data_IF_037592523705
#
_entry.id   IF_037592523705
#
_cell.length_a   1.000
_cell.length_b   1.000
_cell.length_c   1.000
_cell.angle_alpha   90.00
_cell.angle_beta   90.00
_cell.angle_gamma   90.00
#
_symmetry.space_group_name_H-M   'P 1'
#
loop_
_entity.id
_entity.type
_entity.pdbx_description
1 polymer ?
#
# COMPACT_ATOMS: atom_id res chain seq x y z
N UNK A 1 -5.70 25.66 6.76
CA UNK A 1 -6.46 26.15 5.87
C UNK A 1 -8.24 25.96 5.81
N UNK A 2 -8.99 26.71 5.38
CA UNK A 2 -10.02 26.68 5.51
C UNK A 2 -10.99 25.53 4.47
N UNK A 3 -11.92 25.02 4.30
CA UNK A 3 -12.52 24.09 2.94
C UNK A 3 -12.21 24.68 1.68
N UNK A 4 -12.88 25.92 1.91
CA UNK A 4 -12.49 26.96 0.73
C UNK A 4 -11.60 27.42 0.22
N UNK A 5 -10.28 27.48 0.84
CA UNK A 5 -9.12 27.39 0.85
C UNK A 5 -8.98 26.24 0.05
N UNK A 6 -9.33 25.03 0.78
CA UNK A 6 -8.51 24.04 -0.06
C UNK A 6 -9.28 23.52 -1.08
N UNK A 7 -10.70 23.78 -1.46
CA UNK A 7 -11.59 23.67 -3.01
C UNK A 7 -10.84 24.15 -3.97
N UNK A 8 -10.29 25.33 -3.50
CA UNK A 8 -9.58 26.35 -4.59
C UNK A 8 -7.96 25.79 -5.01
N UNK A 9 -7.15 25.22 -3.51
CA UNK A 9 -6.29 25.39 -3.84
C UNK A 9 -6.18 23.77 -4.54
N UNK A 10 -7.06 22.61 -4.73
CA UNK A 10 -7.22 21.42 -5.66
C UNK A 10 -7.94 22.02 -7.16
N UNK A 11 -8.91 22.82 -6.89
CA UNK A 11 -8.99 23.70 -8.28
C UNK A 11 -8.00 24.30 -9.27
N UNK A 12 -6.89 25.21 -8.43
CA UNK A 12 -6.01 25.85 -8.83
C UNK A 12 -4.73 24.57 -9.59
N UNK A 13 -4.78 23.72 -8.77
CA UNK A 13 -3.67 22.42 -9.59
C UNK A 13 -3.92 21.83 -10.29
N UNK A 14 -5.70 21.56 -10.18
CA UNK A 14 -6.25 20.68 -11.18
C UNK A 14 -6.47 21.35 -12.51
N UNK A 15 -6.22 22.14 -12.38
CA UNK A 15 -6.61 22.95 -13.96
C UNK A 15 -5.18 23.78 -14.66
N UNK A 16 -4.12 23.42 -13.62
CA UNK A 16 -2.73 23.59 -14.17
C UNK A 16 -2.26 22.25 -15.45
N UNK A 17 -2.19 23.22 -16.95
CA UNK A 17 -1.67 22.55 -17.93
C UNK A 17 -0.58 21.72 -17.73
N UNK A 18 0.38 22.10 -16.42
CA UNK A 18 1.63 21.11 -16.60
C UNK A 18 1.84 21.08 -15.00
N UNK A 19 2.39 19.46 -14.84
CA UNK A 19 2.59 19.14 -13.32
C UNK A 19 3.85 20.57 -13.06
N UNK A 20 4.68 20.89 -13.42
CA UNK A 20 5.52 22.37 -13.35
C UNK A 20 4.56 23.54 -12.65
N UNK A 21 3.30 23.76 -13.42
CA UNK A 21 2.75 24.75 -12.74
C UNK A 21 1.86 24.61 -11.76
N UNK A 22 1.75 22.95 -11.13
CA UNK A 22 0.50 22.25 -10.15
C UNK A 22 1.56 23.05 -9.12
N UNK A 23 2.98 22.28 -9.52
CA UNK A 23 4.00 22.50 -8.62
C UNK A 23 4.51 23.68 -8.11
N UNK A 24 4.53 24.76 -9.00
CA UNK A 24 5.08 26.28 -8.73
C UNK A 24 3.57 26.86 -8.05
N UNK A 25 2.49 26.39 -7.97
CA UNK A 25 0.97 26.98 -6.97
C UNK A 25 1.38 26.41 -5.72
N UNK A 26 1.62 25.07 -5.76
CA UNK A 26 1.80 24.66 -4.06
C UNK A 26 2.63 25.28 -3.60
N UNK A 27 3.93 25.50 -4.17
CA UNK A 27 5.11 26.24 -3.72
C UNK A 27 4.96 27.82 -2.73
N UNK A 28 4.06 28.84 -4.01
CA UNK A 28 3.50 29.56 -3.85
C UNK A 28 2.81 29.84 -2.22
N UNK A 29 1.78 28.86 -2.29
CA UNK A 29 0.99 28.64 -1.64
C UNK A 29 1.99 28.26 -0.03
N UNK A 30 2.81 27.16 0.17
CA UNK A 30 3.71 27.08 0.59
C UNK A 30 4.34 28.42 1.59
N UNK A 31 4.47 29.10 0.67
CA UNK A 31 5.69 30.22 0.69
C UNK A 31 4.72 31.59 1.90
N UNK A 32 3.72 31.55 1.32
CA UNK A 32 2.90 32.85 1.79
C UNK A 32 2.39 32.42 3.08
N UNK A 33 2.62 33.28 4.18
CA UNK A 33 2.22 33.41 5.72
C UNK A 33 0.98 33.62 6.05
N UNK A 34 0.15 34.17 4.94
CA UNK A 34 -0.72 34.39 4.96
C UNK A 34 -1.64 33.02 4.04
N UNK A 35 -2.11 32.15 4.41
CA UNK A 35 -3.61 31.36 4.02
C UNK A 35 -4.89 31.89 3.26
N UNK A 36 -4.77 33.14 2.94
CA UNK A 36 -5.73 33.87 2.19
C UNK A 36 -5.23 33.60 0.28
N UNK A 37 -5.97 32.54 0.03
CA UNK A 37 -5.74 32.63 -1.40
C UNK A 37 -6.77 33.52 -1.65
N UNK A 38 -6.70 34.91 -2.72
CA UNK A 38 -6.91 35.49 -2.59
C UNK A 38 -8.31 35.35 -4.44
N UNK A 39 -9.47 35.74 -3.90
CA UNK A 39 -10.91 35.17 -5.06
C UNK A 39 -10.75 35.83 -6.41
N UNK A 40 -9.48 35.02 -6.89
CA UNK A 40 -10.29 34.49 -8.77
C UNK A 40 -9.60 33.59 -9.08
N UNK A 41 -11.00 33.56 -10.59
CA UNK A 41 -10.90 32.58 -11.21
C UNK A 41 -12.49 31.35 -11.04
N UNK A 42 -13.35 31.58 -11.25
CA UNK A 42 -14.49 30.95 -11.76
C UNK A 42 -14.16 30.85 -13.37
N UNK A 43 -13.38 30.40 -13.62
CA UNK A 43 -14.53 29.39 -15.29
C UNK A 43 -13.51 27.66 -15.29
N UNK A 44 -14.71 26.88 -15.98
CA UNK A 44 -14.45 25.51 -15.75
C UNK A 44 -13.22 25.36 -17.23
N UNK A 45 -12.28 24.35 -16.78
CA UNK A 45 -11.86 24.04 -18.02
C UNK A 45 -11.91 22.19 -18.25
N UNK A 46 -11.75 21.37 -19.42
CA UNK A 46 -11.39 20.24 -19.21
C UNK A 46 -10.23 20.25 -19.54
N UNK A 47 -9.01 19.58 -19.82
CA UNK A 47 -8.66 18.63 -20.71
C UNK A 47 -7.18 18.13 -20.35
N UNK A 48 -6.83 17.02 -20.76
CA UNK A 48 -5.68 16.00 -20.28
C UNK A 48 -4.53 16.01 -20.26
N UNK A 49 -4.17 15.45 -19.43
CA UNK A 49 -2.24 15.39 -19.18
C UNK A 49 -1.79 15.05 -20.56
N UNK A 50 -0.86 15.59 -21.41
CA UNK A 50 -0.08 15.14 -21.91
C UNK A 50 1.43 14.63 -21.67
N UNK A 51 1.28 13.05 -20.99
CA UNK A 51 2.29 12.52 -20.86
C UNK A 51 3.29 12.34 -22.12
N UNK A 52 3.96 12.93 -22.47
CA UNK A 52 5.10 13.18 -23.77
C UNK A 52 6.12 14.16 -23.49
N UNK A 53 6.88 14.68 -22.85
CA UNK A 53 8.27 14.91 -23.09
C UNK A 53 9.15 13.88 -22.14
N UNK A 54 10.35 13.64 -22.71
CA UNK A 54 11.58 13.26 -22.46
C UNK A 54 12.48 14.13 -21.31
N UNK A 55 13.18 13.83 -20.37
CA UNK A 55 13.99 14.58 -19.10
C UNK A 55 15.03 14.58 -19.55
N UNK A 56 15.75 15.82 -19.83
CA UNK A 56 16.96 16.11 -20.05
C UNK A 56 17.15 17.79 -19.54
N UNK A 57 16.60 18.35 -19.73
CA UNK A 57 16.41 19.89 -19.46
C UNK A 57 15.64 20.26 -18.31
N UNK A 58 14.41 19.77 -17.97
CA UNK A 58 13.55 20.03 -17.08
C UNK A 58 13.41 19.83 -15.43
N UNK A 59 14.59 18.46 -15.67
CA UNK A 59 15.04 17.93 -14.29
C UNK A 59 15.44 18.75 -12.64
N UNK A 60 16.23 19.47 -13.31
CA UNK A 60 16.65 20.64 -11.67
C UNK A 60 15.89 21.24 -11.65
N UNK A 61 14.96 21.87 -12.25
CA UNK A 61 13.72 23.00 -11.81
C UNK A 61 12.43 22.07 -11.04
N UNK A 62 12.61 21.06 -11.90
CA UNK A 62 11.09 20.17 -11.14
C UNK A 62 11.65 19.32 -9.92
N UNK A 63 12.79 19.24 -9.88
CA UNK A 63 13.61 18.82 -8.32
C UNK A 63 13.80 19.58 -7.48
N UNK A 64 13.75 20.57 -7.53
CA UNK A 64 14.11 21.97 -6.49
C UNK A 64 12.59 22.47 -5.91
N UNK A 65 11.63 22.44 -6.81
CA UNK A 65 9.91 22.61 -6.69
C UNK A 65 9.70 21.75 -5.55
N UNK A 66 9.96 20.06 -5.88
CA UNK A 66 10.10 18.81 -5.36
C UNK A 66 9.88 19.53 -3.98
N UNK A 67 11.33 19.76 -3.82
CA UNK A 67 12.39 19.84 -2.95
C UNK A 67 11.57 21.03 -1.81
N UNK A 68 11.36 22.10 -2.21
CA UNK A 68 11.01 23.01 -1.52
C UNK A 68 9.70 22.63 -1.06
N UNK A 69 8.59 21.79 -1.75
CA UNK A 69 7.22 21.57 -1.37
C UNK A 69 7.39 20.41 0.09
N UNK A 70 8.68 19.64 -0.20
CA UNK A 70 9.13 18.72 0.99
C UNK A 70 10.00 19.15 2.07
N UNK A 71 9.62 20.54 2.22
CA UNK A 71 10.28 21.75 3.35
C UNK A 71 9.41 21.36 4.65
N UNK A 72 9.83 22.04 5.74
CA UNK A 72 8.84 22.20 6.42
C UNK A 72 7.62 22.31 6.70
N UNK A 73 7.93 23.34 6.12
CA UNK A 73 6.33 24.48 5.30
C UNK A 73 5.48 23.85 4.19
N UNK A 74 6.25 22.99 3.56
CA UNK A 74 5.46 22.73 2.26
C UNK A 74 4.77 21.19 2.76
N UNK A 75 4.99 20.69 3.67
CA UNK A 75 4.14 19.41 4.39
C UNK A 75 2.42 19.34 4.34
N UNK A 76 2.26 20.64 5.54
CA UNK A 76 1.21 20.85 5.67
C UNK A 76 0.34 21.24 4.10
N UNK A 77 1.04 21.66 3.28
CA UNK A 77 0.34 21.58 2.05
C UNK A 77 -0.43 20.45 1.15
N UNK A 78 0.78 19.62 1.33
CA UNK A 78 0.46 18.15 0.91
C UNK A 78 -0.03 17.10 1.58
N UNK A 79 -0.23 17.73 2.78
CA UNK A 79 -0.72 16.75 3.74
C UNK A 79 -2.96 16.95 3.76
N UNK A 80 -3.15 18.16 3.06
CA UNK A 80 -4.17 18.91 3.15
C UNK A 80 -4.33 18.71 1.86
N UNK A 81 -3.84 18.60 1.08
CA UNK A 81 -3.82 18.66 -0.78
C UNK A 81 -4.84 17.11 -0.66
N UNK A 82 -3.82 16.21 0.12
CA UNK A 82 -3.89 14.06 0.24
C UNK A 82 -5.93 14.06 0.73
N UNK A 83 -5.72 15.30 1.97
CA UNK A 83 -7.15 15.26 2.53
C UNK A 83 -8.35 15.67 1.76
N UNK A 84 -7.78 16.31 1.07
CA UNK A 84 -8.85 17.65 0.11
C UNK A 84 -9.54 16.17 -0.79
N UNK A 85 -8.62 15.68 -1.92
CA UNK A 85 -8.34 14.70 -2.76
C UNK A 85 -9.29 12.93 -2.23
N UNK A 86 -8.91 12.48 -0.79
CA UNK A 86 -9.38 11.84 -0.46
C UNK A 86 -10.89 11.96 -0.03
N UNK A 87 -11.66 12.69 -0.23
CA UNK A 87 -13.67 12.80 -0.17
C UNK A 87 -13.53 12.44 -1.41
N UNK A 88 -14.99 11.87 -1.55
CA UNK A 88 -15.56 11.37 -2.85
C UNK A 88 -15.64 12.30 -4.21
N UNK A 89 -15.53 13.27 -4.10
CA UNK A 89 -15.99 14.20 -5.24
C UNK A 89 -14.51 14.50 -6.15
N UNK A 90 -13.28 14.17 -5.97
CA UNK A 90 -12.33 14.27 -6.51
C UNK A 90 -11.41 13.14 -6.74
N UNK A 91 -11.38 12.77 -8.43
CA UNK A 91 -10.62 11.55 -8.48
C UNK A 91 -9.71 12.02 -10.08
N UNK A 92 -8.80 12.67 -9.39
CA UNK A 92 -7.61 12.65 -10.50
C UNK A 92 -6.38 12.17 -10.34
N UNK A 93 -5.84 12.16 -12.04
CA UNK A 93 -5.09 11.03 -12.34
C UNK A 93 -3.75 12.16 -11.75
N UNK A 94 -3.38 13.22 -11.74
CA UNK A 94 -2.50 14.07 -11.48
C UNK A 94 -1.82 13.63 -10.03
N UNK A 95 -2.94 13.42 -9.01
CA UNK A 95 -2.40 13.16 -7.81
C UNK A 95 -1.46 12.36 -7.57
N UNK A 96 -1.58 10.91 -8.36
CA UNK A 96 -0.98 9.93 -8.77
C UNK A 96 0.51 9.92 -9.24
N UNK A 97 0.82 10.66 -10.11
CA UNK A 97 1.78 11.46 -10.55
C UNK A 97 2.78 12.28 -9.03
N UNK A 98 2.27 13.31 -8.62
CA UNK A 98 2.56 13.67 -7.40
C UNK A 98 2.98 12.42 -6.58
N UNK A 99 2.27 12.02 -5.78
CA UNK A 99 2.52 10.82 -5.07
C UNK A 99 3.53 10.07 -5.51
N UNK A 100 3.52 9.50 -6.80
CA UNK A 100 4.40 8.57 -7.30
C UNK A 100 6.06 9.41 -6.62
N UNK A 101 6.25 10.71 -6.98
CA UNK A 101 7.68 11.23 -6.82
C UNK A 101 7.60 11.72 -5.51
N UNK A 102 6.72 11.99 -4.85
CA UNK A 102 7.07 12.37 -3.20
C UNK A 102 7.68 11.05 -2.66
N UNK A 103 6.52 9.84 -2.39
CA UNK A 103 6.54 8.79 -1.92
C UNK A 103 7.87 7.46 -2.47
N UNK A 104 7.94 7.51 -3.91
CA UNK A 104 8.63 6.55 -4.00
C UNK A 104 10.23 6.99 -4.63
N UNK A 105 10.45 7.93 -5.75
CA UNK A 105 11.55 8.73 -5.84
C UNK A 105 12.36 9.91 -4.60
N UNK A 106 11.44 10.29 -4.16
CA UNK A 106 12.07 11.09 -3.09
C UNK A 106 11.84 10.49 -1.78
N UNK A 107 11.31 9.14 -1.67
CA UNK A 107 11.32 8.42 -0.48
C UNK A 107 10.68 9.00 0.63
N UNK A 108 9.59 10.09 1.10
CA UNK A 108 9.12 10.73 1.52
C UNK A 108 7.80 10.23 2.48
N UNK A 109 7.86 8.55 2.16
CA UNK A 109 6.34 8.26 2.50
C UNK A 109 6.47 8.00 3.90
N UNK A 110 7.21 7.74 4.80
CA UNK A 110 6.97 7.98 6.04
C UNK A 110 6.24 9.09 6.68
N UNK A 111 7.16 10.28 6.47
CA UNK A 111 6.54 11.38 6.54
C UNK A 111 5.44 12.06 6.41
N UNK A 112 5.02 11.77 4.90
CA UNK A 112 3.75 11.98 4.22
C UNK A 112 2.59 11.06 5.42
N UNK A 113 2.84 9.73 5.33
CA UNK A 113 2.04 9.21 6.13
C UNK A 113 2.09 9.30 7.42
N UNK A 114 2.66 9.47 8.19
CA UNK A 114 2.93 10.88 9.03
C UNK A 114 1.97 11.98 9.92
N UNK A 115 1.86 12.50 8.74
CA UNK A 115 1.46 13.98 8.80
C UNK A 115 -0.02 13.94 8.56
N UNK A 116 -0.31 12.67 8.12
CA UNK A 116 -1.99 11.96 7.64
C UNK A 116 -2.71 11.89 8.85
N UNK A 117 -1.76 11.90 9.71
CA UNK A 117 -2.70 11.03 11.16
C UNK A 117 -3.59 12.16 11.49
N UNK A 118 -4.64 11.97 12.01
CA UNK A 118 -5.84 12.97 12.65
C UNK A 118 -4.87 13.50 13.95
N UNK A 119 -5.06 15.16 14.25
CA UNK A 119 -4.75 15.62 15.41
C UNK A 119 -5.76 16.21 15.83
N UNK A 120 -6.49 15.32 16.37
CA UNK A 120 -7.84 16.14 17.63
C UNK A 120 -6.89 16.25 18.81
N UNK A 121 -6.77 17.75 18.91
CA UNK A 121 -7.09 18.67 20.58
C UNK A 121 -8.19 17.99 21.23
N UNK A 122 -8.31 16.68 22.31
CA UNK A 122 -9.15 16.87 23.01
C UNK A 122 -8.46 16.93 24.50
N UNK A 123 -8.21 17.46 25.14
CA UNK A 123 -7.65 17.37 26.34
C UNK A 123 -8.95 16.99 27.34
N UNK A 124 -8.91 15.31 27.39
CA UNK A 124 -10.25 14.82 28.13
C UNK A 124 -10.38 13.63 27.83
N UNK A 125 -10.32 12.71 29.19
CA UNK A 125 -10.44 11.34 29.48
C UNK A 125 -9.11 10.54 28.55
N UNK A 126 -8.11 10.16 29.57
CA UNK A 126 -7.60 8.99 30.03
C UNK A 126 -8.17 7.28 29.09
N UNK A 127 -8.29 7.15 28.35
CA UNK A 127 -8.11 5.53 27.50
C UNK A 127 -7.06 5.00 27.07
N UNK A 128 -6.52 4.37 27.65
CA UNK A 128 -5.06 3.86 27.49
C UNK A 128 -5.53 2.88 25.83
N UNK A 129 -5.82 3.42 25.07
CA UNK A 129 -5.03 2.64 23.50
C UNK A 129 -5.52 3.25 22.23
N UNK A 130 -5.19 5.11 22.17
CA UNK A 130 -5.36 5.56 21.54
C UNK A 130 -4.27 5.72 20.49
N UNK A 131 -3.21 5.06 20.52
CA UNK A 131 -1.75 5.51 19.52
C UNK A 131 -1.86 4.19 18.27
N UNK A 132 -2.78 3.27 18.07
CA UNK A 132 -2.24 2.59 16.93
C UNK A 132 -3.55 2.66 15.97
N UNK A 133 -4.12 3.67 15.83
CA UNK A 133 -5.36 3.85 15.04
C UNK A 133 -5.09 4.75 13.66
N UNK A 134 -5.32 4.08 12.61
CA UNK A 134 -5.19 4.53 11.17
C UNK A 134 -6.14 5.19 10.92
N UNK A 135 -6.16 6.51 10.07
CA UNK A 135 -6.96 7.63 9.36
C UNK A 135 -7.76 7.01 7.70
N UNK A 136 -8.70 7.63 7.50
CA UNK A 136 -9.28 7.13 5.99
C UNK A 136 -8.55 7.66 5.34
N UNK A 137 -7.02 9.20 5.22
CA UNK A 137 -6.51 9.46 4.33
C UNK A 137 -4.81 8.17 4.01
N UNK A 138 -4.91 7.96 5.26
CA UNK A 138 -3.82 7.03 5.46
C UNK A 138 -4.00 6.00 4.25
N UNK A 139 -5.33 5.23 4.59
CA UNK A 139 -5.90 4.30 3.65
C UNK A 139 -6.02 5.00 2.49
N UNK A 140 -6.33 5.78 2.11
CA UNK A 140 -6.38 6.70 0.73
C UNK A 140 -4.96 6.43 -0.01
N UNK A 141 -3.79 7.03 0.99
CA UNK A 141 -2.53 7.09 0.36
C UNK A 141 -1.92 6.17 -0.32
N UNK A 142 -2.43 5.23 1.15
CA UNK A 142 -1.76 3.24 0.34
C UNK A 142 -2.50 2.87 -0.85
N UNK A 143 -3.73 2.86 -1.04
CA UNK A 143 -4.69 2.55 -2.25
C UNK A 143 -4.35 3.00 -3.50
N UNK A 144 -4.02 4.84 -3.55
CA UNK A 144 -2.95 5.46 -4.64
C UNK A 144 -1.67 5.01 -4.79
N UNK A 145 -1.13 4.95 -3.84
CA UNK A 145 0.13 3.80 -4.00
C UNK A 145 0.22 2.22 -4.63
N UNK A 146 -0.68 2.25 -4.27
CA UNK A 146 -0.85 0.75 -4.75
C UNK A 146 -1.53 0.59 -6.42
N UNK A 147 -2.27 1.54 -6.83
CA UNK A 147 -2.80 1.65 -8.28
C UNK A 147 -1.34 2.64 -8.83
N UNK A 148 -0.70 3.13 -8.43
CA UNK A 148 0.63 3.63 -9.12
C UNK A 148 1.47 2.47 -9.43
N UNK A 149 1.83 1.51 -8.54
CA UNK A 149 2.88 0.34 -8.58
C UNK A 149 2.08 -0.66 -9.69
N UNK A 150 0.88 -0.54 -9.68
CA UNK A 150 0.16 -2.00 -10.40
C UNK A 150 0.19 -1.14 -11.67
N UNK A 151 -0.35 -0.10 -12.17
CA UNK A 151 -0.41 0.79 -13.22
C UNK A 151 1.07 0.82 -14.20
N UNK A 152 2.06 1.11 -13.42
CA UNK A 152 3.29 1.28 -13.23
C UNK A 152 3.59 2.50 -14.13
N UNK A 153 2.78 3.61 -13.31
CA UNK A 153 3.55 5.09 -13.64
C UNK A 153 4.20 5.56 -13.29
N UNK A 154 5.13 5.68 -13.95
CA UNK A 154 6.57 5.74 -14.48
C UNK A 154 7.05 5.14 -14.22
N UNK A 155 8.81 4.60 -14.60
CA UNK A 155 9.64 3.48 -14.09
C UNK A 155 10.13 4.05 -12.56
N UNK A 156 9.26 3.48 -11.64
CA UNK A 156 8.84 3.64 -10.24
C UNK A 156 10.18 2.98 -9.65
N UNK A 157 11.15 3.46 -9.15
CA UNK A 157 12.24 2.89 -8.46
C UNK A 157 11.44 2.76 -7.13
N UNK A 158 11.71 2.21 -6.24
CA UNK A 158 11.55 1.72 -5.04
C UNK A 158 12.14 1.95 -4.01
N UNK A 159 12.93 2.21 -2.89
CA UNK A 159 13.87 2.90 -2.08
C UNK A 159 13.76 1.73 -0.82
N UNK A 160 15.00 0.99 -0.50
CA UNK A 160 15.03 0.33 0.63
C UNK A 160 14.08 0.47 1.75
N UNK A 161 13.92 2.14 2.07
CA UNK A 161 13.36 2.60 3.10
C UNK A 161 11.84 2.36 3.19
N UNK A 162 11.49 2.83 1.73
CA UNK A 162 10.03 2.88 1.69
C UNK A 162 9.25 1.30 1.71
N UNK A 163 9.92 0.20 1.13
CA UNK A 163 9.63 -1.12 1.17
C UNK A 163 9.94 -1.45 3.01
N UNK A 164 10.43 -0.93 3.55
CA UNK A 164 10.73 -1.34 5.14
C UNK A 164 9.52 -0.99 5.66
N UNK A 165 9.18 0.36 5.52
CA UNK A 165 8.36 0.84 6.00
C UNK A 165 6.83 0.75 6.11
N UNK A 166 6.54 -0.03 4.58
CA UNK A 166 4.87 -0.37 3.93
C UNK A 166 4.60 -2.19 4.68
N UNK A 167 5.98 -2.05 5.09
CA UNK A 167 6.28 -3.81 5.65
C UNK A 167 6.16 -3.08 7.26
N UNK A 168 6.35 -2.36 7.74
CA UNK A 168 6.16 -1.94 9.01
C UNK A 168 4.54 -1.61 9.24
N UNK A 169 4.04 -1.19 8.07
CA UNK A 169 2.83 -0.71 8.48
C UNK A 169 1.96 -2.01 8.01
N UNK A 170 2.12 -3.05 7.45
CA UNK A 170 1.13 -4.25 7.28
C UNK A 170 1.83 -4.84 8.67
N UNK A 171 2.86 -5.51 9.57
CA UNK A 171 3.10 -5.86 10.22
C UNK A 171 2.34 -5.26 11.45
N UNK A 172 2.26 -3.95 11.45
CA UNK A 172 1.55 -2.80 12.31
C UNK A 172 -0.24 -3.47 12.07
N UNK A 173 -0.47 -3.32 11.47
CA UNK A 173 -2.10 -3.93 10.91
C UNK A 173 -2.59 -5.34 10.87
N UNK A 174 -1.81 -6.03 11.33
CA UNK A 174 -2.20 -8.26 11.06
C UNK A 174 -2.68 -7.75 12.74
N UNK A 175 -2.53 -6.54 13.44
CA UNK A 175 -3.95 -6.76 14.93
C UNK A 175 -4.86 -6.24 14.92
N UNK A 176 -5.62 -5.81 13.42
CA UNK A 176 -6.91 -6.32 13.28
C UNK A 176 -7.44 -7.75 12.94
N UNK A 177 -6.79 -8.89 12.87
CA UNK A 177 -7.30 -9.78 12.34
C UNK A 177 -7.66 -10.69 13.97
N UNK A 178 -7.36 -9.70 15.09
CA UNK A 178 -8.02 -10.84 16.08
C UNK A 178 -9.10 -9.61 16.09
N UNK A 179 -9.91 -8.83 15.45
CA UNK A 179 -11.05 -8.74 16.07
C UNK A 179 -11.87 -8.41 14.58
N UNK A 180 -11.15 -9.05 13.11
CA UNK A 180 -11.81 -9.62 12.19
C UNK A 180 -13.42 -10.12 11.91
N UNK A 181 -13.99 -9.18 11.40
CA UNK A 181 -15.63 -9.68 10.91
C UNK A 181 -14.95 -10.72 9.22
N UNK A 182 -16.03 -11.29 9.23
CA UNK A 182 -15.54 -11.89 7.57
C UNK A 182 -16.27 -10.61 6.87
N UNK A 183 -14.82 -10.45 5.78
CA UNK A 183 -15.58 -9.48 4.84
C UNK A 183 -15.99 -10.11 3.72
N UNK A 184 -16.65 -9.54 3.12
CA UNK A 184 -17.75 -9.55 1.99
C UNK A 184 -17.38 -8.85 1.05
N UNK A 185 -16.84 -8.06 0.83
CA UNK A 185 -16.34 -7.45 -0.36
C UNK A 185 -14.62 -7.19 -0.75
N UNK A 186 -14.36 -7.19 -2.00
CA UNK A 186 -12.60 -6.37 -2.05
C UNK A 186 -12.45 -5.42 -1.25
N UNK A 187 -11.19 -4.84 -1.49
CA UNK A 187 -10.62 -3.90 -1.34
C UNK A 187 -11.47 -2.56 -2.31
N UNK A 188 -11.67 -1.36 -1.26
CA UNK A 188 -11.81 -0.88 -0.32
C UNK A 188 -12.90 -1.44 0.36
N UNK A 189 -12.69 -2.31 1.58
CA UNK A 189 -13.38 -2.58 2.54
C UNK A 189 -14.71 -1.98 3.17
N UNK A 190 -14.40 -0.94 3.39
CA UNK A 190 -14.73 0.44 4.28
C UNK A 190 -14.60 0.37 5.42
N UNK A 191 -13.58 -0.20 5.83
CA UNK A 191 -13.07 -0.33 7.14
C UNK A 191 -11.72 0.20 6.88
N UNK A 192 -11.29 1.10 7.78
CA UNK A 192 -10.15 2.16 7.47
C UNK A 192 -9.05 1.12 7.64
N UNK A 193 -9.09 0.06 8.63
CA UNK A 193 -7.79 -0.71 9.08
C UNK A 193 -7.83 -1.66 8.43
N UNK A 194 -8.43 -2.32 7.82
CA UNK A 194 -8.70 -3.75 6.85
C UNK A 194 -7.95 -2.77 5.63
N UNK A 195 -8.77 -1.98 5.11
CA UNK A 195 -7.80 -1.32 3.76
C UNK A 195 -6.20 -0.88 4.26
N UNK A 196 -5.84 -0.29 5.07
CA UNK A 196 -4.47 -0.46 5.37
C UNK A 196 -3.83 -1.56 5.13
N UNK A 197 -4.06 -2.45 5.99
CA UNK A 197 -3.90 -4.18 6.03
C UNK A 197 -4.08 -4.97 4.57
N UNK A 198 -4.47 -4.59 3.66
CA UNK A 198 -4.81 -4.89 2.23
C UNK A 198 -4.16 -4.31 1.80
N UNK A 199 -4.18 -3.18 1.56
CA UNK A 199 -3.69 -2.11 0.45
C UNK A 199 -1.62 -2.05 0.13
N UNK A 200 -1.46 -2.19 1.91
CA UNK A 200 0.25 -2.57 2.25
C UNK A 200 0.95 -3.95 1.87
N UNK A 201 -0.45 -5.06 2.09
CA UNK A 201 0.01 -6.22 1.54
C UNK A 201 0.04 -5.97 -0.36
N UNK A 202 -0.89 -5.19 -0.84
CA UNK A 202 -0.80 -5.39 -2.34
C UNK A 202 0.22 -4.44 -2.88
N UNK A 203 0.72 -3.61 -2.14
CA UNK A 203 2.14 -2.89 -2.00
C UNK A 203 3.18 -4.26 -2.13
N UNK A 204 3.48 -4.35 -1.12
CA UNK A 204 4.49 -5.59 -1.10
C UNK A 204 4.45 -6.83 -2.14
N UNK A 205 3.55 -6.87 -2.49
CA UNK A 205 3.19 -7.94 -3.54
C UNK A 205 3.57 -7.58 -5.07
N UNK A 206 3.16 -6.28 -5.39
CA UNK A 206 3.35 -5.68 -6.47
C UNK A 206 4.89 -5.56 -6.27
N UNK A 207 5.83 -4.86 -5.58
CA UNK A 207 6.90 -4.82 -5.46
C UNK A 207 8.02 -5.83 -5.33
N UNK A 208 7.31 -6.81 -4.67
CA UNK A 208 7.99 -8.60 -4.64
C UNK A 208 8.09 -9.06 -5.82
N UNK A 209 6.86 -8.30 -7.40
CA UNK A 209 6.57 -9.27 -8.49
C UNK A 209 7.84 -8.47 -9.39
N UNK A 210 8.51 -7.12 -9.07
CA UNK A 210 9.82 -6.26 -9.47
C UNK A 210 10.96 -7.53 -9.86
N UNK A 211 10.65 -8.36 -10.91
CA UNK A 211 12.17 -9.26 -11.25
C UNK A 211 12.84 -8.15 -11.67
N UNK A 212 14.12 -8.17 -10.85
CA UNK A 212 15.59 -7.30 -10.94
C UNK A 212 16.02 -7.84 -12.40
N UNK A 213 15.21 -8.29 -13.57
CA UNK A 213 16.04 -8.56 -14.93
C UNK A 213 15.77 -7.49 -15.32
N UNK A 214 17.29 -7.17 -15.81
CA UNK A 214 17.61 -5.99 -16.64
C UNK A 214 18.84 -5.13 -16.20
N UNK A 215 18.94 -4.98 -14.46
CA UNK A 215 19.83 -4.13 -14.63
C UNK A 215 21.12 -4.94 -14.28
N UNK A 216 22.04 -4.35 -14.91
CA UNK A 216 23.58 -4.47 -14.28
C UNK A 216 23.94 -3.42 -13.22
N UNK A 217 23.77 -3.96 -11.71
CA UNK A 217 24.34 -3.01 -11.00
C UNK A 217 24.47 -4.43 -9.67
N UNK A 218 26.07 -4.86 -9.65
CA UNK A 218 26.79 -5.16 -8.48
C UNK A 218 26.02 -4.45 -7.33
N UNK A 219 25.54 -3.34 -6.88
CA UNK A 219 24.46 -2.29 -6.29
C UNK A 219 23.38 -2.84 -5.98
N UNK A 220 22.54 -2.79 -6.51
CA UNK A 220 21.19 -2.85 -6.85
C UNK A 220 20.75 -4.27 -5.26
N UNK A 221 20.05 -3.18 -4.34
CA UNK A 221 20.13 -3.72 -3.05
C UNK A 221 18.35 -5.02 -3.71
N UNK A 222 18.43 -6.39 -3.68
CA UNK A 222 17.55 -6.81 -3.62
C UNK A 222 16.95 -6.56 -2.68
N UNK A 223 15.65 -6.01 -2.66
CA UNK A 223 14.35 -5.57 -1.59
C UNK A 223 13.76 -6.78 -1.62
N UNK A 224 13.69 -7.69 -2.19
CA UNK A 224 12.91 -9.19 -1.50
C UNK A 224 13.96 -10.02 -0.60
N UNK A 225 15.14 -9.70 -0.69
CA UNK A 225 16.35 -10.63 0.00
C UNK A 225 16.51 -9.45 1.43
N UNK A 226 16.23 -8.32 0.92
CA UNK A 226 15.84 -7.17 2.80
C UNK A 226 14.72 -7.69 3.23
N UNK A 227 13.32 -7.72 2.49
CA UNK A 227 12.02 -8.42 3.96
C UNK A 227 12.35 -9.58 4.04
N UNK A 228 12.99 -10.83 3.55
CA UNK A 228 13.29 -11.97 3.97
C UNK A 228 14.34 -11.98 5.26
N UNK A 229 15.22 -11.08 5.04
CA UNK A 229 15.95 -10.78 6.49
C UNK A 229 15.31 -10.42 7.56
N UNK A 230 14.06 -9.54 7.06
CA UNK A 230 13.10 -8.74 8.41
C UNK A 230 12.17 -9.74 8.87
N UNK A 231 12.04 -11.31 8.04
CA UNK A 231 11.27 -12.20 8.42
C UNK A 231 9.59 -12.07 7.85
N UNK A 232 9.63 -11.57 6.79
CA UNK A 232 7.92 -10.96 6.18
C UNK A 232 7.84 -12.68 5.11
N UNK A 233 8.39 -13.99 5.07
CA UNK A 233 7.95 -15.09 4.98
C UNK A 233 6.66 -15.54 6.21
N UNK A 234 7.86 -15.60 7.53
CA UNK A 234 7.25 -16.10 8.82
C UNK A 234 6.50 -15.56 9.29
N UNK A 235 5.91 -13.92 8.91
CA UNK A 235 4.81 -13.66 9.32
C UNK A 235 3.87 -13.49 8.12
N UNK A 236 4.54 -13.70 7.08
CA UNK A 236 2.60 -13.97 6.04
C UNK A 236 2.51 -15.66 6.73
N UNK A 237 3.46 -16.50 6.59
CA UNK A 237 2.87 -18.26 7.34
C UNK A 237 2.19 -17.89 8.25
N UNK A 238 2.31 -17.02 9.77
CA UNK A 238 1.86 -16.85 10.59
C UNK A 238 0.42 -16.34 10.43
N UNK A 239 0.17 -15.88 10.02
CA UNK A 239 -0.99 -14.65 8.95
C UNK A 239 -1.90 -15.89 8.48
N UNK A 240 -1.61 -16.58 7.52
CA UNK A 240 -1.86 -17.58 6.77
C UNK A 240 -2.53 -18.34 7.49
N UNK A 241 -1.70 -19.15 8.76
CA UNK A 241 -1.96 -20.36 9.57
C UNK A 241 -3.02 -19.71 10.62
N UNK A 242 -3.25 -18.68 10.91
CA UNK A 242 -4.45 -18.42 11.62
C UNK A 242 -5.83 -18.29 10.87
N UNK A 243 -5.48 -18.12 9.70
CA UNK A 243 -7.15 -17.86 9.54
C UNK A 243 -7.65 -19.46 9.28
N UNK A 244 -8.78 -18.71 8.79
CA UNK A 244 -10.13 -20.15 8.99
C UNK A 244 -9.85 -21.03 7.85
N UNK A 245 -10.08 -22.33 8.02
CA UNK A 245 -9.65 -23.26 6.56
C UNK A 245 -11.12 -22.90 5.74
N UNK A 246 -10.84 -23.26 4.36
CA UNK A 246 -11.97 -22.83 3.38
C UNK A 246 -12.91 -23.85 3.70
N UNK A 247 -14.05 -23.57 3.20
CA UNK A 247 -15.88 -24.26 4.07
C UNK A 247 -15.88 -25.52 3.55
N UNK A 248 -14.91 -25.95 2.64
CA UNK A 248 -14.91 -27.87 1.88
C UNK A 248 -14.40 -28.60 3.09
N UNK A 249 -13.58 -28.16 4.02
CA UNK A 249 -13.11 -28.90 5.20
C UNK A 249 -14.09 -29.08 6.31
N UNK A 250 -15.32 -28.02 6.45
CA UNK A 250 -15.85 -28.55 7.24
C UNK A 250 -16.85 -29.51 7.25
N UNK A 251 -17.10 -30.04 5.99
CA UNK A 251 -17.87 -31.31 5.27
C UNK A 251 -17.30 -32.71 6.15
N UNK A 252 -15.70 -32.80 6.20
CA UNK A 252 -15.24 -33.81 6.91
C UNK A 252 -15.16 -34.16 8.59
N UNK A 253 -15.29 -32.86 9.04
CA UNK A 253 -14.94 -32.38 10.52
C UNK A 253 -16.43 -32.37 11.59
N UNK A 254 -17.37 -32.86 11.22
CA UNK A 254 -18.33 -32.69 11.95
C UNK A 254 -18.56 -34.37 13.05
N UNK A 255 -17.68 -35.08 12.87
CA UNK A 255 -17.53 -36.36 13.34
C UNK A 255 -16.99 -36.69 15.10
N UNK A 256 -16.27 -35.73 14.98
CA UNK A 256 -15.44 -36.05 16.60
C UNK A 256 -15.16 -34.68 17.13
N UNK A 257 -16.07 -34.45 17.95
CA UNK A 257 -16.83 -33.49 19.01
C UNK A 257 -16.86 -34.66 20.23
N UNK A 258 -15.58 -34.60 20.89
CA UNK A 258 -15.49 -35.03 22.00
C UNK A 258 -14.28 -34.78 22.65
N UNK A 259 -13.92 -34.17 23.54
CA UNK A 259 -12.98 -33.03 24.37
C UNK A 259 -11.51 -31.82 24.10
N UNK A 260 -11.72 -31.30 24.98
CA UNK A 260 -11.00 -30.59 26.13
C UNK A 260 -9.40 -29.94 25.31
N UNK A 261 -9.56 -28.73 25.41
CA UNK A 261 -8.54 -27.53 25.57
C UNK A 261 -8.27 -26.83 24.64
N UNK A 262 -8.38 -25.29 24.75
CA UNK A 262 -8.02 -24.21 23.85
C UNK A 262 -8.25 -24.31 22.36
N UNK A 263 -9.33 -23.59 22.55
CA UNK A 263 -10.07 -23.95 21.12
C UNK A 263 -9.39 -22.53 20.20
N UNK A 264 -8.10 -22.76 19.37
CA UNK A 264 -7.75 -21.90 18.82
C UNK A 264 -9.01 -21.30 17.59
N UNK A 265 -9.46 -19.76 17.86
CA UNK A 265 -10.49 -19.67 17.31
C UNK A 265 -9.70 -18.95 15.82
N UNK A 266 -9.76 -19.85 15.01
CA UNK A 266 -9.23 -19.30 13.82
C UNK A 266 -10.21 -17.90 13.05
N UNK A 267 -9.18 -17.49 12.40
CA UNK A 267 -9.69 -15.89 12.10
C UNK A 267 -10.59 -15.71 10.98
N UNK A 268 -11.70 -15.42 10.64
CA UNK A 268 -12.15 -14.94 9.37
C UNK A 268 -11.40 -13.99 8.65
N UNK A 269 -11.46 -13.79 7.06
CA UNK A 269 -10.64 -13.14 5.81
C UNK A 269 -11.03 -12.05 6.18
N UNK A 270 -10.11 -11.04 6.22
CA UNK A 270 -11.56 -9.58 6.63
C UNK A 270 -11.47 -8.89 4.97
N UNK A 271 -11.45 -9.26 4.06
CA UNK A 271 -11.79 -8.84 2.71
C UNK A 271 -11.60 -10.08 1.82
N UNK A 272 -12.46 -10.32 0.58
CA UNK A 272 -12.51 -10.69 -0.48
C UNK A 272 -11.39 -10.80 -1.12
N UNK A 273 -10.25 -12.15 -0.58
CA UNK A 273 -9.52 -12.05 -1.92
C UNK A 273 -7.95 -11.96 -1.15
N UNK A 274 -7.90 -11.80 0.05
CA UNK A 274 -6.81 -11.74 1.38
C UNK A 274 -6.29 -12.63 1.22
N UNK A 275 -6.47 -14.02 1.34
CA UNK A 275 -5.62 -15.46 1.18
C UNK A 275 -4.94 -15.08 -0.29
N UNK A 276 -5.52 -15.42 -1.14
CA UNK A 276 -4.73 -15.24 -2.42
C UNK A 276 -3.60 -13.91 -2.46
N UNK A 277 -3.94 -12.98 -1.90
CA UNK A 277 -2.33 -11.69 -1.84
C UNK A 277 -1.30 -12.33 -1.21
N UNK A 278 -1.90 -12.73 -0.11
CA UNK A 278 -0.95 -13.48 0.89
C UNK A 278 0.21 -14.74 0.22
N UNK A 279 -0.67 -15.28 -0.49
CA UNK A 279 0.28 -16.44 -1.01
C UNK A 279 0.47 -16.21 -2.32
N UNK A 280 0.39 -15.05 -3.33
CA UNK A 280 1.13 -14.63 -4.10
C UNK A 280 2.18 -13.66 -3.51
N UNK A 281 1.72 -12.99 -2.88
CA UNK A 281 3.22 -12.60 -2.32
C UNK A 281 4.34 -13.35 -1.87
N UNK A 282 4.12 -14.20 -0.83
CA UNK A 282 5.11 -15.56 -0.48
C UNK A 282 5.46 -16.02 -1.82
N UNK A 283 4.59 -16.64 -3.14
CA UNK A 283 4.40 -16.51 -4.13
C UNK A 283 6.03 -15.58 -5.05
N UNK A 284 5.79 -14.38 -5.27
CA UNK A 284 6.50 -13.37 -5.67
C UNK A 284 8.24 -13.55 -4.55
N UNK A 285 7.90 -14.08 -3.69
CA UNK A 285 9.54 -13.55 -2.63
C UNK A 285 10.03 -14.84 -2.73
N UNK A 286 9.41 -15.84 -3.03
CA UNK A 286 10.43 -17.02 -2.98
C UNK A 286 10.40 -17.62 -4.60
N UNK A 287 9.71 -16.95 -5.52
CA UNK A 287 10.01 -16.90 -7.47
C UNK A 287 11.94 -16.72 -7.65
N UNK A 288 12.51 -17.52 -7.67
CA UNK A 288 14.24 -18.10 -8.12
C UNK A 288 14.64 -17.86 -7.07
N UNK A 289 14.39 -17.52 -6.20
CA UNK A 289 15.13 -17.37 -4.85
C UNK A 289 15.56 -18.61 -4.14
N UNK A 290 16.32 -19.63 -4.04
CA UNK A 290 16.54 -20.82 -3.07
C UNK A 290 16.75 -20.71 -2.11
N UNK A 291 17.45 -19.88 -1.86
CA UNK A 291 17.07 -19.84 0.21
C UNK A 291 16.01 -19.15 0.55
N UNK A 292 15.01 -18.57 -0.03
CA UNK A 292 13.83 -18.56 0.45
C UNK A 292 12.82 -19.61 0.62
N UNK A 293 13.05 -20.00 -0.84
CA UNK A 293 12.12 -21.98 -1.05
C UNK A 293 12.52 -22.65 -0.02
N UNK A 294 14.28 -22.88 0.53
CA UNK A 294 14.69 -23.12 1.68
C UNK A 294 13.78 -22.83 3.23
N UNK A 295 13.96 -21.78 3.24
CA UNK A 295 13.21 -21.24 4.56
C UNK A 295 11.52 -21.46 4.42
N UNK A 296 10.83 -21.49 3.45
CA UNK A 296 9.21 -21.86 3.12
C UNK A 296 9.24 -23.43 3.76
N UNK A 297 10.02 -24.48 3.00
CA UNK A 297 10.01 -25.74 3.51
C UNK A 297 10.71 -25.97 4.41
N UNK A 298 11.70 -25.35 5.26
CA UNK A 298 11.91 -25.68 6.51
C UNK A 298 11.18 -24.94 7.55
N UNK A 299 9.83 -24.32 7.40
CA UNK A 299 8.96 -23.54 8.51
C UNK A 299 7.54 -24.77 7.75
N UNK A 300 7.49 -25.70 7.25
CA UNK A 300 6.16 -26.65 6.75
C UNK A 300 5.29 -25.43 5.79
N UNK A 301 5.73 -24.49 4.88
CA UNK A 301 4.74 -23.28 4.52
C UNK A 301 4.49 -23.90 3.04
N UNK A 302 4.89 -25.07 3.11
CA UNK A 302 4.87 -25.53 1.72
C UNK A 302 3.39 -26.64 1.95
N UNK A 303 3.29 -26.96 2.57
CA UNK A 303 1.66 -27.62 3.71
C UNK A 303 0.70 -26.85 3.54
N UNK A 304 1.32 -25.73 4.30
CA UNK A 304 0.29 -24.52 4.69
C UNK A 304 -0.16 -24.30 3.26
N UNK A 305 0.72 -23.74 2.44
CA UNK A 305 -0.13 -23.16 0.82
C UNK A 305 -0.59 -24.21 -0.01
N UNK A 306 -0.39 -25.47 0.30
CA UNK A 306 -1.14 -26.95 -0.36
C UNK A 306 -2.54 -26.78 0.26
N UNK A 307 -3.04 -26.43 1.17
CA UNK A 307 -4.18 -26.35 1.58
C UNK A 307 -5.00 -25.15 1.38
N UNK A 308 -4.31 -24.19 1.07
CA UNK A 308 -5.35 -23.44 0.08
C UNK A 308 -5.23 -23.20 -1.43
N UNK A 309 -5.17 -24.52 -1.88
CA UNK A 309 -5.31 -25.00 -3.59
C UNK A 309 -6.48 -25.24 -3.08
N UNK A 310 -7.53 -25.58 -2.34
CA UNK A 310 -8.33 -26.93 -1.98
C UNK A 310 -9.66 -25.78 -2.63
N UNK A 311 -10.64 -26.05 -3.71
CA UNK A 311 -11.36 -25.08 -4.50
C UNK A 311 -12.42 -23.93 -3.68
N UNK A 312 -11.95 -22.96 -4.02
CA UNK A 312 -12.59 -21.94 -4.02
C UNK A 312 -13.28 -21.45 -5.81
N UNK A 313 -14.60 -21.32 -5.74
CA UNK A 313 -15.45 -20.94 -7.10
C UNK A 313 -14.83 -19.53 -7.54
N UNK A 314 -13.68 -18.25 -6.45
CA UNK A 314 -13.72 -17.66 -6.82
C UNK A 314 -12.26 -17.41 -6.93
N UNK A 315 -11.45 -18.68 -7.52
CA UNK A 315 -10.00 -18.64 -7.08
C UNK A 315 -9.75 -19.08 -8.70
N UNK A 316 -9.44 -18.00 -9.37
CA UNK A 316 -8.86 -18.49 -10.79
C UNK A 316 -7.92 -18.88 -11.34
N UNK A 317 -6.89 -18.97 -9.92
CA UNK A 317 -5.68 -19.81 -10.25
C UNK A 317 -5.38 -20.81 -10.39
N UNK A 318 -6.46 -21.63 -10.01
CA UNK A 318 -6.48 -23.14 -10.02
C UNK A 318 -5.15 -23.73 -10.59
N UNK A 319 -5.04 -23.02 -12.07
CA UNK A 319 -3.71 -23.87 -12.94
C UNK A 319 -2.84 -23.31 -12.77
N UNK A 320 -2.69 -21.80 -12.23
CA UNK A 320 -1.21 -21.34 -12.28
C UNK A 320 -0.65 -21.98 -10.93
N UNK A 321 -0.92 -22.66 -10.13
CA UNK A 321 -0.51 -23.18 -8.74
C UNK A 321 -0.15 -24.33 -9.17
N UNK A 322 -0.67 -25.70 -10.04
CA UNK A 322 0.05 -26.73 -10.70
C UNK A 322 0.91 -26.64 -11.18
N UNK A 323 1.25 -25.61 -11.67
CA UNK A 323 3.06 -25.47 -12.39
C UNK A 323 4.19 -24.70 -11.19
N UNK A 324 3.27 -23.69 -10.42
CA UNK A 324 4.44 -23.92 -9.03
C UNK A 324 4.52 -24.29 -7.87
N UNK A 325 3.87 -26.00 -7.54
CA UNK A 325 4.23 -26.87 -7.39
C UNK A 325 5.28 -27.67 -8.31
N UNK A 326 5.11 -28.10 -9.31
CA UNK A 326 5.97 -28.80 -10.09
C UNK A 326 7.93 -27.92 -9.82
N UNK A 327 7.79 -26.48 -9.72
CA UNK A 327 8.87 -25.90 -9.98
C UNK A 327 9.49 -25.63 -8.54
N UNK A 328 8.50 -25.44 -7.34
CA UNK A 328 9.49 -26.03 -5.56
C UNK A 328 9.67 -27.22 -5.46
N UNK A 329 9.00 -28.22 -5.89
CA UNK A 329 9.79 -29.57 -5.67
C UNK A 329 10.78 -30.38 -6.48
N UNK A 330 10.93 -29.65 -7.91
CA UNK A 330 11.78 -30.43 -8.96
C UNK A 330 13.44 -29.62 -8.56
N UNK A 331 13.62 -30.10 -7.82
CA UNK A 331 15.52 -28.71 -6.85
C UNK A 331 15.68 -29.53 -5.99
N UNK A 332 15.17 -30.56 -6.00
CA UNK A 332 16.07 -31.64 -5.10
C UNK A 332 17.12 -32.46 -6.10
#
# INVERSE_FOLDING_TARGET
MNDNDALKLVFDVSNSNTLQNSLQILIHISNSDSLHLSPYFTHKPIFVFQASQKPVLAGKQHQRAIWELCSDRGWPVVAELVRTVSSPSFGEDWIKLLLSRICFEESHLPLLFSKLRFKDIHEGEESESKDDQFSSEQAFLLRTLSEILNERIGDVTVSKDVVLFVYGIFKKSTGVLEHAVRGKSGLPSGITAVDVLGYSLIILRDICAHDSVGCNAENATDVVNVLLSYGLIELLLIVLGDLEPLAIIRKGTKQSENQDGASCSLKPCPYKGFKRDIVALIGNCVHRRKHAQDKLRNRNGVLLLLQQCVTDEDNPFRREWGIWRAKLVDVS
#
